data_IF_141894867828
#
_entry.id   IF_141894867828
#
_cell.length_a   1.000
_cell.length_b   1.000
_cell.length_c   1.000
_cell.angle_alpha   90.00
_cell.angle_beta   90.00
_cell.angle_gamma   90.00
#
_symmetry.space_group_name_H-M   'P 1'
#
loop_
_entity.id
_entity.type
_entity.pdbx_description
1 polymer ?
#
# COMPACT_ATOMS: atom_id res chain seq x y z
N UNK A 1 0.95 4.93 18.42
CA UNK A 1 2.73 4.83 18.57
C UNK A 1 3.00 5.71 18.88
N UNK A 2 2.77 6.93 19.58
CA UNK A 2 3.32 8.57 19.03
C UNK A 2 4.12 8.81 20.66
N UNK A 3 4.69 8.01 21.28
CA UNK A 3 5.06 8.56 22.92
C UNK A 3 6.13 7.63 23.28
N UNK A 4 7.15 6.60 22.35
CA UNK A 4 8.42 6.31 22.26
C UNK A 4 9.15 7.54 23.11
N UNK A 5 9.83 8.25 22.09
CA UNK A 5 10.26 9.46 22.32
C UNK A 5 10.10 10.62 23.75
N UNK A 6 8.79 10.56 24.00
CA UNK A 6 8.62 11.29 24.95
C UNK A 6 8.89 10.60 26.49
N UNK A 7 8.46 9.26 26.50
CA UNK A 7 8.66 8.58 27.55
C UNK A 7 10.14 7.96 27.73
N UNK A 8 11.05 7.95 26.77
CA UNK A 8 12.65 8.19 26.92
C UNK A 8 13.20 9.39 27.73
N UNK A 9 12.82 10.47 26.88
CA UNK A 9 12.83 12.16 27.08
C UNK A 9 12.72 11.94 28.90
N UNK A 10 11.67 11.64 29.78
CA UNK A 10 10.77 11.72 30.81
C UNK A 10 11.90 10.76 31.87
N UNK A 11 12.10 9.70 31.46
CA UNK A 11 12.84 8.67 32.20
C UNK A 11 13.97 8.83 32.05
N UNK A 12 14.80 9.95 31.15
CA UNK A 12 16.46 10.83 31.19
C UNK A 12 16.41 11.78 31.89
N UNK A 13 15.26 12.50 32.26
CA UNK A 13 14.74 13.57 33.04
C UNK A 13 14.83 13.15 34.33
N UNK A 14 13.99 12.21 34.87
CA UNK A 14 13.58 11.56 36.32
C UNK A 14 14.78 11.19 36.62
N UNK A 15 15.98 11.21 36.01
CA UNK A 15 17.46 9.89 36.27
C UNK A 15 18.07 11.17 36.89
N UNK A 16 18.27 12.18 36.20
CA UNK A 16 18.78 13.51 36.21
C UNK A 16 18.63 14.30 37.78
N UNK A 17 16.87 14.66 37.91
CA UNK A 17 16.24 14.81 39.60
C UNK A 17 16.13 14.01 40.59
N UNK A 18 16.94 12.30 40.19
CA UNK A 18 16.78 11.90 41.42
C UNK A 18 15.66 11.30 41.64
N UNK A 19 14.56 11.18 40.82
CA UNK A 19 13.55 10.58 40.75
C UNK A 19 13.75 8.88 39.94
N UNK A 20 14.87 8.18 40.72
CA UNK A 20 15.07 6.78 40.17
C UNK A 20 14.16 5.86 40.12
N UNK A 21 12.57 5.61 41.11
CA UNK A 21 11.47 4.84 40.51
C UNK A 21 10.90 5.04 39.45
N UNK A 22 10.61 6.63 39.57
CA UNK A 22 10.12 7.19 37.71
C UNK A 22 10.85 6.98 36.87
N UNK A 23 12.15 7.05 36.78
CA UNK A 23 13.20 7.26 35.71
C UNK A 23 13.13 5.32 35.68
N UNK A 24 12.82 4.56 36.03
CA UNK A 24 13.00 3.07 35.80
C UNK A 24 11.79 2.83 35.04
N UNK A 25 10.38 3.13 35.54
CA UNK A 25 9.09 3.17 35.50
C UNK A 25 8.90 3.58 33.50
N UNK A 26 9.15 4.68 33.40
CA UNK A 26 9.18 5.68 32.21
C UNK A 26 10.66 4.78 31.07
N UNK A 27 11.48 4.34 31.67
CA UNK A 27 12.48 3.71 30.59
C UNK A 27 11.91 1.95 30.34
N UNK A 28 11.12 1.49 30.99
CA UNK A 28 10.71 -0.01 31.33
C UNK A 28 9.43 0.61 29.79
N UNK A 29 8.76 1.19 29.91
CA UNK A 29 7.66 1.55 29.28
C UNK A 29 8.08 2.10 27.80
N UNK A 30 8.95 2.49 27.81
CA UNK A 30 9.94 3.41 26.30
C UNK A 30 9.75 1.77 25.86
N UNK A 31 11.04 0.94 26.65
CA UNK A 31 11.33 -0.07 26.03
C UNK A 31 10.34 -1.25 25.61
N UNK A 32 9.02 -1.04 26.28
CA UNK A 32 8.39 -2.61 26.21
C UNK A 32 7.75 -1.82 24.13
N UNK A 33 7.75 -0.75 24.20
CA UNK A 33 7.21 -0.20 22.97
C UNK A 33 7.82 -0.02 21.71
N UNK A 34 9.35 0.17 22.32
CA UNK A 34 10.48 0.04 21.50
C UNK A 34 10.39 -1.63 20.61
N UNK A 35 10.24 -2.42 21.33
CA UNK A 35 10.16 -3.98 21.38
C UNK A 35 9.09 -4.57 20.16
N UNK A 36 7.83 -3.49 20.52
CA UNK A 36 6.55 -3.35 19.42
C UNK A 36 7.06 -2.94 18.32
N UNK A 37 7.45 -2.07 18.06
CA UNK A 37 7.79 -1.18 16.74
C UNK A 37 9.40 -2.36 15.98
N UNK A 38 9.53 -3.10 16.35
CA UNK A 38 10.87 -3.73 16.00
C UNK A 38 10.32 -4.07 15.43
N UNK A 39 10.96 -5.05 13.85
CA UNK A 39 10.34 -6.15 13.10
C UNK A 39 11.40 -7.14 13.45
N UNK A 40 10.89 -8.11 13.94
CA UNK A 40 12.13 -9.18 14.50
C UNK A 40 12.75 -9.51 12.85
N UNK A 41 14.15 -9.79 12.63
CA UNK A 41 14.84 -10.14 11.69
C UNK A 41 14.57 -11.82 11.13
N UNK A 42 14.44 -12.40 12.21
CA UNK A 42 14.19 -14.33 11.70
C UNK A 42 12.84 -13.76 10.86
N UNK A 43 11.89 -12.99 11.52
CA UNK A 43 10.21 -12.92 10.47
C UNK A 43 10.37 -12.53 9.56
N UNK A 44 11.47 -11.30 9.36
CA UNK A 44 11.52 -10.88 8.18
C UNK A 44 12.11 -11.56 7.20
N UNK A 45 13.27 -12.23 7.48
CA UNK A 45 14.23 -12.93 6.76
C UNK A 45 13.54 -14.15 6.23
N UNK A 46 12.31 -14.83 6.90
CA UNK A 46 11.18 -16.07 6.55
C UNK A 46 10.08 -15.52 5.52
N UNK A 47 9.60 -14.46 5.27
CA UNK A 47 8.77 -13.50 4.80
C UNK A 47 9.70 -13.24 3.25
N UNK A 48 11.40 -12.74 3.74
CA UNK A 48 11.74 -12.35 2.53
C UNK A 48 12.31 -13.75 1.65
N UNK A 49 12.40 -14.82 2.41
CA UNK A 49 13.05 -16.17 1.78
C UNK A 49 11.40 -16.52 0.82
N UNK A 50 10.36 -16.38 1.19
CA UNK A 50 9.41 -16.83 -0.12
C UNK A 50 9.51 -16.04 -0.95
N UNK A 51 10.39 -15.00 -1.46
CA UNK A 51 10.41 -14.26 -2.47
C UNK A 51 9.34 -12.78 -2.28
N UNK A 52 9.38 -12.28 -1.31
CA UNK A 52 8.77 -10.89 -1.05
C UNK A 52 9.83 -9.80 -0.60
N UNK A 53 10.02 -8.44 -1.15
CA UNK A 53 10.82 -7.79 -1.33
C UNK A 53 10.77 -7.51 0.55
N UNK A 54 11.54 -6.74 0.79
CA UNK A 54 11.95 -6.54 2.13
C UNK A 54 11.26 -5.24 2.49
N UNK A 55 10.93 -4.45 1.49
CA UNK A 55 9.83 -3.59 2.07
C UNK A 55 8.14 -4.49 2.52
N UNK A 56 8.11 -4.93 1.70
CA UNK A 56 6.58 -5.36 1.87
C UNK A 56 6.32 -6.35 2.90
N UNK A 57 7.56 -7.41 3.21
CA UNK A 57 7.74 -8.04 4.59
C UNK A 57 7.90 -6.98 5.80
N UNK A 58 8.55 -5.99 5.64
CA UNK A 58 8.30 -5.26 6.79
C UNK A 58 7.34 -4.37 7.10
N UNK A 59 6.42 -4.34 5.96
CA UNK A 59 4.94 -3.49 5.95
C UNK A 59 3.92 -4.53 6.92
N UNK A 60 3.82 -6.06 5.70
CA UNK A 60 3.27 -6.45 6.27
C UNK A 60 3.40 -7.06 7.61
N UNK A 61 4.49 -7.55 8.50
CA UNK A 61 4.79 -7.60 9.57
C UNK A 61 4.30 -6.66 10.80
N UNK A 62 4.73 -5.50 10.26
CA UNK A 62 4.20 -4.29 10.94
C UNK A 62 2.76 -4.26 11.15
N UNK A 63 1.79 -4.48 9.91
CA UNK A 63 0.52 -4.69 9.92
C UNK A 63 -0.28 -5.43 10.83
N UNK A 64 0.64 -6.70 10.95
CA UNK A 64 -0.02 -7.69 11.59
C UNK A 64 0.58 -8.01 13.25
N UNK A 65 1.04 -6.86 13.27
CA UNK A 65 1.62 -7.03 14.92
C UNK A 65 2.63 -8.23 14.98
N UNK A 66 3.60 -8.63 14.29
CA UNK A 66 5.05 -9.44 13.82
C UNK A 66 3.90 -10.89 13.83
N UNK A 67 3.05 -10.87 13.34
CA UNK A 67 2.65 -12.84 13.08
C UNK A 67 2.88 -12.86 12.03
N UNK A 68 3.55 -13.73 11.73
CA UNK A 68 4.21 -14.34 10.58
C UNK A 68 2.94 -15.05 9.22
N UNK A 69 2.44 -15.84 10.32
CA UNK A 69 1.27 -16.08 9.95
C UNK A 69 -0.05 -15.20 8.91
N UNK A 70 -0.19 -14.41 9.28
CA UNK A 70 -1.36 -13.25 9.25
C UNK A 70 -0.35 -11.85 8.21
N UNK A 71 0.73 -12.22 8.25
CA UNK A 71 1.57 -11.20 7.27
C UNK A 71 1.51 -12.11 6.41
N UNK A 72 1.97 -13.14 5.88
CA UNK A 72 1.54 -14.00 4.82
C UNK A 72 0.37 -14.16 3.81
N UNK A 73 -0.56 -13.77 4.81
CA UNK A 73 -2.05 -14.58 4.36
C UNK A 73 -2.80 -12.82 3.47
N UNK A 74 -1.99 -11.75 4.45
CA UNK A 74 -2.08 -10.53 4.43
C UNK A 74 -1.45 -9.82 2.57
N UNK A 75 -0.23 -10.17 2.13
CA UNK A 75 0.45 -10.32 1.10
C UNK A 75 0.30 -11.70 0.12
N UNK A 76 -0.57 -12.47 0.38
CA UNK A 76 -1.31 -13.54 -0.62
C UNK A 76 -2.57 -12.72 -1.08
N UNK A 77 -3.10 -12.04 0.02
CA UNK A 77 -4.57 -11.39 0.04
C UNK A 77 -4.30 -9.80 -1.23
N UNK A 78 -3.27 -9.10 -0.77
CA UNK A 78 -3.09 -7.84 -1.23
C UNK A 78 -2.58 -8.66 -3.22
N UNK A 79 -1.93 -9.27 -3.58
CA UNK A 79 -1.60 -9.69 -4.31
C UNK A 79 -3.11 -10.35 -5.40
N UNK A 80 -3.55 -11.03 -4.76
CA UNK A 80 -4.90 -11.67 -5.35
C UNK A 80 -5.37 -10.44 -5.62
N UNK A 81 -6.57 -9.36 -5.16
CA UNK A 81 -7.09 -8.38 -4.89
C UNK A 81 -6.65 -7.36 -6.32
N UNK A 82 -5.20 -6.91 -6.12
CA UNK A 82 -4.38 -6.57 -7.23
C UNK A 82 -4.90 -6.76 -8.54
N UNK A 83 -4.56 -8.29 -9.01
CA UNK A 83 -4.95 -8.81 -10.07
C UNK A 83 -6.12 -9.13 -10.43
N UNK A 84 -6.99 -9.42 -9.68
CA UNK A 84 -8.73 -9.62 -10.24
C UNK A 84 -8.86 -7.89 -10.27
N UNK A 85 -8.40 -6.54 -9.68
CA UNK A 85 -9.11 -5.48 -9.89
C UNK A 85 -8.02 -5.15 -11.33
N UNK A 86 -6.79 -5.73 -11.97
CA UNK A 86 -6.24 -5.40 -13.18
C UNK A 86 -7.54 -6.42 -14.40
N UNK A 87 -7.92 -7.80 -14.12
CA UNK A 87 -9.02 -8.38 -14.87
C UNK A 87 -9.71 -7.40 -14.97
N UNK A 88 -10.57 -6.88 -14.05
CA UNK A 88 -11.66 -6.35 -13.96
C UNK A 88 -11.47 -4.62 -14.80
N UNK A 89 -10.50 -4.18 -15.02
CA UNK A 89 -10.30 -2.75 -15.48
C UNK A 89 -9.57 -3.39 -16.91
N UNK A 90 -9.65 -4.17 -17.36
CA UNK A 90 -9.39 -4.83 -18.84
C UNK A 90 -10.80 -5.03 -19.53
N UNK A 91 -11.37 -5.70 -18.49
CA UNK A 91 -12.60 -5.96 -19.06
C UNK A 91 -13.80 -4.86 -19.56
N UNK A 92 -13.84 -3.90 -17.99
CA UNK A 92 -14.35 -2.88 -18.64
C UNK A 92 -13.75 -1.64 -19.49
N UNK A 93 -12.50 -1.94 -20.08
CA UNK A 93 -11.45 -1.38 -20.98
C UNK A 93 -12.23 -1.87 -22.43
N UNK A 94 -12.11 -3.24 -22.61
CA UNK A 94 -12.90 -3.93 -23.70
C UNK A 94 -14.17 -3.45 -24.36
N UNK A 95 -15.44 -3.70 -22.78
CA UNK A 95 -16.57 -3.36 -23.07
C UNK A 95 -16.47 -1.82 -23.76
N UNK A 96 -16.11 -0.81 -23.11
CA UNK A 96 -16.02 0.62 -23.76
C UNK A 96 -15.45 0.55 -24.98
N UNK A 97 -14.56 -0.28 -25.29
CA UNK A 97 -14.21 -0.22 -27.02
C UNK A 97 -14.80 -0.83 -27.61
N UNK A 98 -15.48 -2.45 -27.19
CA UNK A 98 -16.37 -2.75 -28.03
C UNK A 98 -18.22 -1.48 -28.21
N UNK A 99 -18.30 -1.42 -27.67
CA UNK A 99 -19.25 0.22 -27.21
C UNK A 99 -19.09 1.11 -28.42
N UNK A 100 -17.64 1.72 -28.46
CA UNK A 100 -17.67 2.43 -29.26
C UNK A 100 -17.45 2.68 -30.62
N UNK A 101 -16.82 0.94 -31.20
CA UNK A 101 -16.41 0.11 -32.66
C UNK A 101 -18.00 0.38 -33.11
N UNK A 102 -18.97 -0.28 -31.93
CA UNK A 102 -20.68 -0.51 -32.56
C UNK A 102 -21.48 0.74 -32.87
N UNK A 103 -20.78 1.95 -32.32
CA UNK A 103 -21.14 3.16 -32.44
C UNK A 103 -20.26 3.34 -34.59
N UNK A 104 -21.25 3.15 -35.33
CA UNK A 104 -21.12 3.09 -36.27
C UNK A 104 -20.73 4.76 -36.55
N UNK A 105 -19.43 4.72 -37.75
CA UNK A 105 -19.37 6.12 -38.11
C UNK A 105 -20.49 6.46 -38.77
N UNK A 106 -20.53 7.73 -38.44
CA UNK A 106 -21.45 8.41 -39.25
C UNK A 106 -21.59 8.39 -40.68
N UNK A 107 -22.68 8.38 -41.30
CA UNK A 107 -22.68 7.77 -42.91
C UNK A 107 -22.12 9.32 -43.53
N UNK A 108 -21.00 8.90 -44.15
CA UNK A 108 -20.02 10.00 -45.22
C UNK A 108 -21.35 11.27 -45.36
N UNK A 109 -21.21 12.85 -45.11
CA UNK A 109 -22.28 13.57 -45.49
C UNK A 109 -22.49 13.44 -46.99
N UNK A 110 -23.52 13.64 -47.82
CA UNK A 110 -23.57 13.40 -49.21
C UNK A 110 -23.03 14.37 -50.38
N UNK A 111 -22.30 13.50 -51.39
CA UNK A 111 -21.80 14.46 -52.14
C UNK A 111 -22.04 15.61 -52.50
N UNK A 112 -21.95 16.82 -52.18
CA UNK A 112 -22.63 18.24 -52.64
C UNK A 112 -22.79 18.29 -53.62
N UNK A 113 -24.10 17.59 -54.09
CA UNK A 113 -24.83 18.02 -55.68
C UNK A 113 -24.62 19.39 -56.21
N UNK A 114 -23.85 20.52 -55.31
CA UNK A 114 -23.73 21.81 -56.13
C UNK A 114 -22.15 22.07 -56.24
N UNK A 115 -21.82 21.37 -57.30
CA UNK A 115 -20.85 22.08 -58.28
C UNK A 115 -20.99 22.45 -59.44
N UNK A 116 -21.76 23.66 -59.65
CA UNK A 116 -22.21 24.51 -60.86
C UNK A 116 -20.52 24.55 -61.52
N UNK A 117 -20.81 23.97 -62.90
CA UNK A 117 -19.37 24.01 -63.84
C UNK A 117 -19.75 25.38 -64.13
N UNK A 118 -18.15 25.94 -63.95
CA UNK A 118 -17.72 27.02 -64.40
C UNK A 118 -18.32 27.39 -66.20
N UNK A 119 -18.87 28.56 -66.07
CA UNK A 119 -18.93 28.79 -67.54
C UNK A 119 -17.74 29.63 -68.77
N UNK A 120 -17.15 28.44 -69.83
CA UNK A 120 -16.34 28.93 -70.44
C UNK A 120 -16.49 30.39 -71.17
#
# INVERSE_FOLDING_TARGET
>A
HRHLRLELLEGVVAFHTGQLEKSRQALASARAKFVQLQVPDEALSLVMSMGYNQRNAKRALRMNNQDVGGAIDFLVEEKAKKLQKREEDLKRRDEIWECAEDASPLPAPPPNLFSVPDPH
#
